data_IF_732925262471
#
_entry.id   IF_732925262471
#
_cell.length_a   1.000
_cell.length_b   1.000
_cell.length_c   1.000
_cell.angle_alpha   90.00
_cell.angle_beta   90.00
_cell.angle_gamma   90.00
#
_symmetry.space_group_name_H-M   'P 1'
#
loop_
_entity.id
_entity.type
_entity.pdbx_description
1 polymer ?
#
# COMPACT_ATOMS: atom_id res chain seq x y z
N UNK A 1 23.11 4.31 11.99
CA UNK A 1 22.82 5.37 12.83
C UNK A 1 22.06 6.76 12.29
N UNK A 2 22.94 7.47 11.42
CA UNK A 2 22.11 9.19 11.49
C UNK A 2 21.11 8.71 10.66
N UNK A 3 20.92 7.78 9.57
CA UNK A 3 19.85 7.95 8.49
C UNK A 3 18.61 6.94 9.48
N UNK A 4 18.31 6.16 10.37
CA UNK A 4 17.21 5.94 11.08
C UNK A 4 17.13 7.22 12.08
N UNK A 5 17.82 8.12 12.75
CA UNK A 5 17.73 9.50 13.42
C UNK A 5 16.85 10.08 12.37
N UNK A 6 17.16 10.70 11.19
CA UNK A 6 16.62 10.97 10.43
C UNK A 6 15.31 10.87 9.51
N UNK A 7 15.49 9.39 9.40
CA UNK A 7 13.67 8.92 8.96
C UNK A 7 12.42 9.19 10.30
N UNK A 8 13.32 8.78 11.33
CA UNK A 8 11.98 8.71 12.13
C UNK A 8 11.80 10.10 12.44
N UNK A 9 13.26 11.40 12.42
CA UNK A 9 12.33 12.37 12.61
C UNK A 9 11.62 13.11 11.47
N UNK A 10 12.00 12.35 9.97
CA UNK A 10 10.81 13.24 8.78
C UNK A 10 9.52 12.26 9.01
N UNK A 11 9.64 10.56 9.34
CA UNK A 11 8.41 9.84 9.25
C UNK A 11 7.33 10.71 10.68
N UNK A 12 7.93 10.96 11.82
CA UNK A 12 6.80 11.95 13.08
C UNK A 12 6.56 13.00 12.41
N UNK A 13 7.44 14.18 11.95
CA UNK A 13 6.38 15.16 11.13
C UNK A 13 5.76 14.93 9.78
N UNK A 14 6.31 14.21 9.64
CA UNK A 14 5.35 13.60 8.20
C UNK A 14 3.73 12.53 8.79
N UNK A 15 3.65 11.96 9.63
CA UNK A 15 2.94 11.55 10.68
C UNK A 15 1.78 12.43 11.57
N UNK A 16 2.99 13.62 12.27
CA UNK A 16 2.30 14.84 12.80
C UNK A 16 1.41 15.51 12.33
N UNK A 17 1.93 15.94 11.07
CA UNK A 17 1.35 17.05 10.00
C UNK A 17 0.54 16.53 9.44
N UNK A 18 0.69 15.16 8.45
CA UNK A 18 -0.28 14.83 7.98
C UNK A 18 -1.60 14.22 8.93
N UNK A 19 -1.40 13.38 10.06
CA UNK A 19 -2.27 12.95 10.79
C UNK A 19 -3.28 13.65 11.27
N UNK A 20 -2.29 15.28 11.63
CA UNK A 20 -3.46 16.39 12.27
C UNK A 20 -4.72 17.02 11.06
N UNK A 21 -4.05 16.91 9.71
CA UNK A 21 -4.76 17.47 8.61
C UNK A 21 -5.34 16.11 7.41
N UNK A 22 -5.30 14.97 7.77
CA UNK A 22 -5.78 14.15 6.97
C UNK A 22 -5.81 12.97 7.77
N UNK A 23 -7.71 12.21 7.51
CA UNK A 23 -8.12 11.09 7.57
C UNK A 23 -7.35 9.71 6.85
N UNK A 24 -6.96 9.14 7.64
CA UNK A 24 -6.15 7.60 6.57
C UNK A 24 -7.30 6.49 6.45
N UNK A 25 -8.49 7.26 6.97
CA UNK A 25 -9.73 6.06 6.67
C UNK A 25 -10.48 6.78 5.08
N UNK A 26 -10.30 7.76 4.65
CA UNK A 26 -10.72 8.26 3.47
C UNK A 26 -10.25 7.81 2.38
N UNK A 27 -8.97 8.37 2.21
CA UNK A 27 -8.69 7.54 0.91
C UNK A 27 -8.48 5.76 0.77
N UNK A 28 -8.55 4.76 2.14
CA UNK A 28 -8.95 3.92 2.26
C UNK A 28 -10.14 3.41 1.77
N UNK A 29 -11.26 3.92 2.15
CA UNK A 29 -12.87 3.84 2.16
C UNK A 29 -13.06 3.87 0.22
N UNK A 30 -12.41 5.35 -0.34
CA UNK A 30 -11.96 5.42 -1.86
C UNK A 30 -11.51 4.08 -2.50
N UNK A 31 -10.70 3.40 -2.39
CA UNK A 31 -10.04 2.40 -2.36
C UNK A 31 -10.41 1.52 -2.45
N UNK A 32 -12.24 1.13 -1.69
CA UNK A 32 -12.73 -0.01 -2.04
C UNK A 32 -12.57 -0.49 -1.16
N UNK A 33 -11.36 -0.82 -0.19
CA UNK A 33 -11.09 -1.86 1.21
C UNK A 33 -12.55 -1.95 2.13
N UNK A 34 -12.62 -3.58 2.04
CA UNK A 34 -13.76 -3.94 2.46
C UNK A 34 -13.23 -5.33 3.97
N UNK A 35 -13.94 -5.44 4.55
CA UNK A 35 -13.79 -6.49 5.35
C UNK A 35 -13.40 -8.25 5.04
N UNK A 36 -12.36 -8.72 5.66
CA UNK A 36 -11.61 -10.18 4.96
C UNK A 36 -11.01 -9.96 3.94
N UNK A 37 -10.83 -8.77 2.88
CA UNK A 37 -10.01 -8.38 2.52
C UNK A 37 -8.29 -9.56 2.26
N UNK A 38 -7.85 -9.83 1.56
CA UNK A 38 -6.41 -9.58 1.20
C UNK A 38 -5.37 -8.52 0.55
N UNK A 39 -5.57 -7.70 1.20
CA UNK A 39 -4.92 -6.66 0.23
C UNK A 39 -3.34 -6.22 0.82
N UNK A 40 -2.74 -5.63 -0.50
CA UNK A 40 -1.45 -5.17 -0.90
C UNK A 40 -1.06 -4.00 -1.13
N UNK A 41 -0.13 -3.36 0.29
CA UNK A 41 0.36 -1.87 0.21
C UNK A 41 1.46 -1.76 -0.21
N UNK A 42 1.42 -0.88 -1.85
CA UNK A 42 2.88 -0.49 -1.72
C UNK A 42 3.69 0.84 -1.48
N UNK A 43 5.07 0.52 -1.25
CA UNK A 43 5.28 1.33 -0.45
C UNK A 43 4.83 2.41 0.34
N UNK A 44 4.94 1.43 1.75
CA UNK A 44 4.35 1.56 3.19
C UNK A 44 5.23 3.27 4.05
N UNK A 45 6.32 3.37 3.62
CA UNK A 45 6.83 4.52 4.47
C UNK A 45 6.85 4.33 5.58
N UNK A 46 6.60 5.11 6.49
CA UNK A 46 6.03 5.61 7.90
C UNK A 46 4.90 4.70 8.53
N UNK A 47 4.20 4.02 7.56
CA UNK A 47 2.77 3.29 8.00
C UNK A 47 1.42 4.16 8.00
N UNK A 48 1.89 5.13 7.61
CA UNK A 48 0.07 6.19 7.59
C UNK A 48 -1.07 5.58 7.37
N UNK A 49 -0.75 4.68 6.12
CA UNK A 49 -1.97 3.79 6.13
C UNK A 49 -2.26 2.44 6.62
N UNK A 50 -1.17 1.65 7.09
CA UNK A 50 -0.78 0.00 7.20
C UNK A 50 -2.01 0.17 8.52
N UNK A 51 -1.69 0.60 9.15
CA UNK A 51 -2.83 -0.37 10.74
C UNK A 51 -4.26 0.11 10.24
N UNK A 52 -4.51 1.52 9.89
CA UNK A 52 -5.84 1.96 9.44
C UNK A 52 -6.50 0.70 8.24
N UNK A 53 -5.56 0.25 7.72
CA UNK A 53 -6.35 -0.44 6.65
C UNK A 53 -5.93 -1.83 7.57
N UNK A 54 -5.35 -2.55 8.57
CA UNK A 54 -5.73 -3.37 9.33
C UNK A 54 -6.86 -3.36 9.78
N UNK A 55 -7.54 -2.36 10.39
CA UNK A 55 -8.82 -2.23 11.28
C UNK A 55 -9.33 -2.28 10.58
N UNK A 56 -9.70 -1.49 9.13
CA UNK A 56 -10.81 -1.82 8.21
C UNK A 56 -11.05 -3.39 8.02
N UNK A 57 -9.95 -4.09 7.49
CA UNK A 57 -10.13 -5.15 7.13
C UNK A 57 -10.50 -6.50 8.11
N UNK A 58 -10.12 -6.27 9.50
CA UNK A 58 -10.99 -7.39 10.33
C UNK A 58 -10.11 -8.39 10.52
N UNK A 59 -10.19 -8.96 11.49
CA UNK A 59 -9.82 -10.37 11.96
C UNK A 59 -9.64 -11.56 10.79
N UNK A 60 -10.16 -11.36 9.37
CA UNK A 60 -10.77 -12.58 8.52
C UNK A 60 -9.64 -11.33 7.44
N UNK A 61 -9.25 -10.42 7.49
CA UNK A 61 -8.82 -9.36 6.53
C UNK A 61 -7.22 -9.91 6.58
N UNK A 62 -6.26 -9.30 5.96
CA UNK A 62 -5.23 -8.84 5.63
C UNK A 62 -4.04 -8.43 5.23
N UNK A 63 -3.67 -7.29 5.94
CA UNK A 63 -2.67 -6.55 5.19
C UNK A 63 -1.06 -7.30 5.20
N UNK A 64 -0.88 -7.30 3.20
CA UNK A 64 0.65 -7.13 3.47
C UNK A 64 1.56 -5.77 2.80
N UNK A 65 2.07 -5.65 3.39
CA UNK A 65 3.17 -4.07 3.51
C UNK A 65 4.11 -4.25 3.16
N UNK A 66 4.83 -3.54 2.06
CA UNK A 66 6.15 -3.43 1.31
C UNK A 66 6.87 -2.24 1.23
N UNK A 67 8.14 -2.23 1.39
CA UNK A 67 9.00 -1.12 0.96
C UNK A 67 10.28 -1.57 0.67
N UNK A 68 10.89 -0.81 -0.30
CA UNK A 68 12.20 -1.29 -0.33
C UNK A 68 12.84 -0.43 0.16
N UNK A 69 12.68 0.86 1.59
CA UNK A 69 13.65 0.60 2.51
C UNK A 69 13.33 0.02 3.39
N UNK A 70 15.20 -0.18 3.82
CA UNK A 70 14.65 -1.48 5.80
C UNK A 70 14.51 -0.18 6.75
N UNK A 71 14.73 0.79 6.90
CA UNK A 71 14.38 1.97 7.72
C UNK A 71 12.85 2.09 7.90
N UNK A 72 11.92 2.01 6.83
CA UNK A 72 11.05 1.70 6.66
C UNK A 72 10.17 1.09 7.00
N UNK A 73 10.76 -0.30 6.66
CA UNK A 73 9.83 -1.88 7.39
C UNK A 73 10.61 -1.37 8.65
N UNK A 74 11.36 -1.42 9.33
CA UNK A 74 11.79 -1.99 10.87
C UNK A 74 10.98 -0.99 11.40
N UNK A 75 10.42 0.04 11.00
CA UNK A 75 9.76 1.07 11.37
C UNK A 75 8.41 0.94 11.52
N UNK A 76 7.97 -0.05 10.46
CA UNK A 76 6.20 -0.09 10.54
C UNK A 76 6.08 -1.32 11.19
N UNK A 77 7.30 -2.12 10.94
CA UNK A 77 7.41 -3.24 12.35
C UNK A 77 6.91 -2.97 13.46
N UNK A 78 7.83 -2.12 14.29
CA UNK A 78 7.69 -1.73 15.25
C UNK A 78 6.55 -1.45 15.93
N UNK A 79 5.98 -0.39 14.90
CA UNK A 79 4.03 0.23 14.85
C UNK A 79 3.33 -1.17 15.20
N UNK A 80 3.59 -2.16 14.56
CA UNK A 80 2.82 -2.99 14.08
C UNK A 80 2.52 -4.02 15.85
N UNK A 81 3.88 -4.03 15.97
CA UNK A 81 4.20 -4.60 17.20
C UNK A 81 3.42 -4.24 18.50
N UNK A 82 4.32 -2.83 18.65
CA UNK A 82 3.65 -1.85 19.40
C UNK A 82 1.62 -1.86 19.54
N UNK A 83 1.43 -1.75 18.34
CA UNK A 83 -0.10 -1.99 18.24
C UNK A 83 -0.57 -3.39 19.03
N UNK A 84 -0.27 -3.99 18.58
CA UNK A 84 -0.10 -5.44 18.88
C UNK A 84 -1.41 -6.41 17.91
N UNK A 85 -1.41 -5.90 16.29
CA UNK A 85 -1.80 -5.80 15.55
C UNK A 85 -1.12 -7.33 14.75
N UNK A 86 -2.18 -8.26 14.83
CA UNK A 86 -1.96 -9.69 14.41
C UNK A 86 -1.89 -9.71 12.86
N UNK A 87 -2.99 -8.97 11.95
CA UNK A 87 -3.54 -9.68 10.43
C UNK A 87 -2.09 -8.62 9.45
N UNK A 88 -0.94 -8.23 9.83
CA UNK A 88 -0.56 -7.15 9.55
C UNK A 88 0.76 -7.89 9.03
N UNK A 89 1.80 -8.12 7.49
CA UNK A 89 2.94 -8.73 7.34
C UNK A 89 3.43 -7.53 6.63
N UNK A 90 4.76 -6.83 7.23
CA UNK A 90 5.80 -5.95 6.81
C UNK A 90 6.98 -6.38 6.04
N UNK A 91 6.89 -6.43 5.20
CA UNK A 91 8.16 -6.76 4.30
C UNK A 91 9.20 -5.74 3.20
N UNK A 92 10.54 -6.21 3.70
CA UNK A 92 11.05 -5.86 2.36
C UNK A 92 11.21 -6.18 0.92
N UNK A 93 10.59 -5.39 0.25
CA UNK A 93 10.45 -6.43 -1.36
C UNK A 93 9.95 -4.91 -2.33
N UNK A 94 10.35 -5.21 -3.18
CA UNK A 94 10.11 -4.63 -4.32
C UNK A 94 9.01 -4.78 -5.11
N UNK A 95 8.22 -3.65 -5.30
CA UNK A 95 6.71 -3.93 -6.24
C UNK A 95 7.26 -4.59 -7.35
N UNK A 96 8.30 -4.40 -8.28
CA UNK A 96 8.64 -4.77 -9.51
C UNK A 96 8.53 -6.49 -9.68
N UNK A 97 8.93 -7.26 -8.45
CA UNK A 97 9.68 -8.48 -8.23
C UNK A 97 9.37 -8.68 -6.82
N UNK A 98 8.26 -8.93 -6.24
CA UNK A 98 7.54 -9.38 -4.81
C UNK A 98 8.13 -10.80 -4.47
N UNK A 99 8.25 -11.80 -5.40
CA UNK A 99 8.03 -13.16 -5.12
C UNK A 99 6.98 -13.97 -4.54
N UNK A 100 6.00 -13.27 -4.62
CA UNK A 100 3.93 -13.54 -3.87
C UNK A 100 3.29 -14.52 -5.32
N UNK A 101 3.27 -15.27 -4.73
CA UNK A 101 2.02 -16.06 -5.43
C UNK A 101 1.09 -15.24 -6.64
N UNK A 102 0.79 -15.57 -7.41
CA UNK A 102 0.10 -15.06 -8.59
C UNK A 102 -1.54 -14.68 -7.94
N UNK A 103 -2.19 -13.86 -8.13
CA UNK A 103 -4.27 -14.13 -7.61
C UNK A 103 -4.09 -13.69 -6.07
N UNK A 104 -3.69 -13.30 -5.42
CA UNK A 104 -3.14 -13.60 -4.19
C UNK A 104 -3.37 -12.35 -3.53
N UNK A 105 -4.21 -11.43 -4.11
CA UNK A 105 -4.88 -10.40 -3.63
C UNK A 105 -6.13 -9.88 -3.81
N UNK A 106 -6.73 -9.31 -3.23
CA UNK A 106 -7.89 -9.06 -3.74
C UNK A 106 -8.28 -7.54 -4.38
N UNK A 107 -7.32 -6.91 -3.30
CA UNK A 107 -6.67 -5.12 -3.79
C UNK A 107 -5.18 -4.52 -3.64
N UNK A 108 -5.09 -4.03 -4.59
CA UNK A 108 -3.70 -3.53 -4.26
C UNK A 108 -3.53 -1.99 -4.10
N UNK A 109 -3.07 -0.93 -3.29
CA UNK A 109 -2.68 0.42 -3.29
C UNK A 109 -1.32 0.51 -3.70
N UNK A 110 -1.55 1.71 -3.81
CA UNK A 110 -0.39 2.63 -4.41
C UNK A 110 -0.25 3.89 -3.85
N UNK A 111 -0.41 4.47 -2.62
CA UNK A 111 -0.33 5.84 -1.90
C UNK A 111 0.75 6.31 -1.62
N UNK A 112 1.16 7.80 -1.61
CA UNK A 112 2.24 8.60 -1.14
C UNK A 112 3.58 8.34 -2.07
N UNK A 113 3.24 7.55 -3.27
CA UNK A 113 4.56 7.22 -3.88
C UNK A 113 5.16 7.94 -4.45
N UNK A 114 6.28 8.84 -3.75
CA UNK A 114 7.10 9.40 -4.23
C UNK A 114 7.76 9.37 -5.31
N UNK A 115 8.72 8.35 -5.66
CA UNK A 115 9.33 8.06 -6.53
C UNK A 115 9.69 6.35 -6.65
N UNK A 116 9.32 5.63 -7.76
CA UNK A 116 9.21 4.23 -8.12
C UNK A 116 10.88 4.02 -8.00
N UNK A 117 11.42 2.69 -7.73
CA UNK A 117 12.71 2.04 -7.78
C UNK A 117 12.76 1.36 -8.57
N UNK A 118 13.18 0.76 -9.92
CA UNK A 118 12.99 0.31 -10.92
C UNK A 118 12.21 0.64 -12.20
N UNK A 119 11.72 -0.56 -12.59
CA UNK A 119 11.10 0.20 -14.08
C UNK A 119 9.21 -0.12 -13.79
N UNK A 120 8.53 1.10 -14.05
CA UNK A 120 7.27 1.35 -13.67
C UNK A 120 6.52 0.00 -14.46
N UNK A 121 6.51 -0.06 -15.89
CA UNK A 121 6.34 -0.76 -16.32
C UNK A 121 6.45 -2.32 -15.60
N UNK A 122 8.00 -2.74 -15.23
CA UNK A 122 7.86 -4.53 -14.59
C UNK A 122 6.50 -4.23 -13.66
N UNK A 123 6.76 -2.89 -12.74
CA UNK A 123 5.75 -3.00 -11.32
C UNK A 123 4.58 -3.08 -11.56
N UNK A 124 3.69 -2.50 -12.59
CA UNK A 124 2.29 -2.55 -13.13
C UNK A 124 2.17 -3.93 -13.66
N UNK A 125 2.99 -4.48 -14.50
CA UNK A 125 2.90 -6.25 -14.48
C UNK A 125 2.93 -6.81 -13.53
N UNK A 126 3.39 -6.76 -12.60
CA UNK A 126 3.68 -7.81 -11.26
C UNK A 126 2.07 -7.17 -10.48
N UNK A 127 2.26 -5.92 -9.88
CA UNK A 127 0.88 -6.06 -9.67
C UNK A 127 -0.32 -6.49 -10.22
N UNK A 128 -0.31 -6.36 -11.44
CA UNK A 128 -1.47 -6.89 -12.30
C UNK A 128 -1.67 -8.34 -11.93
N UNK A 129 -0.39 -9.49 -12.15
CA UNK A 129 -0.28 -10.74 -11.67
C UNK A 129 -0.35 -11.07 -10.39
N UNK A 130 -0.40 -10.15 -9.41
CA UNK A 130 -0.79 -10.61 -7.92
C UNK A 130 -2.03 -10.36 -7.64
N UNK A 131 -2.83 -9.36 -8.64
CA UNK A 131 -4.07 -8.94 -8.05
C UNK A 131 -5.13 -10.66 -9.01
N UNK A 132 -5.92 -11.26 -7.94
CA UNK A 132 -7.54 -11.80 -8.54
C UNK A 132 -8.00 -11.44 -9.62
N UNK A 133 -8.52 -12.34 -10.43
CA UNK A 133 -10.25 -11.91 -11.33
C UNK A 133 -10.98 -11.47 -10.80
N UNK A 134 -11.03 -9.93 -11.34
CA UNK A 134 -11.56 -9.14 -10.36
C UNK A 134 -11.69 -8.39 -9.49
N UNK A 135 -10.24 -8.39 -9.18
CA UNK A 135 -9.38 -7.75 -8.05
C UNK A 135 -9.17 -6.30 -8.19
N UNK A 136 -8.82 -5.41 -7.85
CA UNK A 136 -8.77 -3.96 -7.56
C UNK A 136 -7.55 -3.27 -7.52
N UNK A 137 -6.88 -2.03 -8.08
CA UNK A 137 -5.72 -1.61 -7.99
C UNK A 137 -6.31 0.55 -7.79
N UNK A 138 -5.92 0.86 -6.52
CA UNK A 138 -6.04 2.35 -5.90
C UNK A 138 -4.59 2.48 -6.70
N UNK A 139 -5.03 4.01 -6.50
CA UNK A 139 -3.68 4.73 -7.25
C UNK A 139 -3.55 6.47 -6.55
N UNK A 140 -3.03 6.77 -5.06
CA UNK A 140 -2.97 7.90 -5.36
C UNK A 140 -2.31 8.84 -5.98
N UNK A 141 -2.34 9.89 -6.77
CA UNK A 141 -1.30 11.50 -7.36
C UNK A 141 -1.46 10.81 -8.90
N UNK A 142 -0.57 10.72 -9.48
CA UNK A 142 -0.01 11.19 -10.76
C UNK A 142 -0.08 9.83 -11.57
N UNK A 143 0.55 8.81 -11.04
CA UNK A 143 0.98 7.48 -11.61
C UNK A 143 -0.20 6.78 -12.40
N UNK A 144 -0.02 6.27 -13.70
CA UNK A 144 -1.51 5.51 -14.19
C UNK A 144 -1.13 4.61 -14.61
N UNK A 145 -1.42 3.42 -14.25
CA UNK A 145 -1.25 1.64 -14.66
C UNK A 145 -1.29 2.05 -16.28
N UNK A 146 -1.17 1.10 -17.42
CA UNK A 146 -1.19 1.11 -18.78
C UNK A 146 -2.69 0.43 -18.76
N UNK A 147 -3.26 0.92 -20.01
CA UNK A 147 -4.88 0.64 -20.32
C UNK A 147 -4.99 -0.52 -20.73
N UNK A 148 -3.41 -1.53 -21.24
CA UNK A 148 -3.88 -2.84 -21.29
C UNK A 148 -3.77 -4.01 -20.75
N UNK A 149 -3.09 -3.39 -19.16
CA UNK A 149 -3.87 -4.02 -18.11
C UNK A 149 -4.66 -3.59 -17.39
N UNK A 150 -5.19 -2.65 -16.99
CA UNK A 150 -6.26 -2.25 -15.96
C UNK A 150 -7.03 -1.27 -16.95
N UNK A 151 -8.53 -0.99 -16.19
CA UNK A 151 -9.18 -0.16 -17.00
C UNK A 151 -10.16 0.37 -15.91
N UNK A 152 -9.93 1.48 -15.77
CA UNK A 152 -10.60 2.89 -15.03
C UNK A 152 -11.75 2.45 -14.55
N UNK A 153 -12.31 2.39 -13.41
CA UNK A 153 -13.22 1.62 -12.38
C UNK A 153 -14.18 2.77 -11.79
N UNK A 154 -13.23 3.88 -11.47
CA UNK A 154 -14.32 4.77 -10.61
C UNK A 154 -13.03 5.51 -9.87
N UNK A 155 -13.41 6.21 -8.55
CA UNK A 155 -12.30 7.22 -7.66
C UNK A 155 -13.40 8.30 -6.81
N UNK A 156 -12.64 8.33 -5.79
CA UNK A 156 -13.16 9.67 -5.17
C UNK A 156 -11.77 10.26 -4.76
N UNK A 157 -11.73 12.00 -4.93
CA UNK A 157 -10.97 12.76 -4.45
C UNK A 157 -9.58 12.66 -4.97
N UNK A 158 -9.01 12.45 -4.55
CA UNK A 158 -7.04 12.09 -5.20
C UNK A 158 -6.92 10.18 -5.60
N UNK A 159 -7.90 9.65 -5.07
CA UNK A 159 -7.85 7.95 -5.47
C UNK A 159 -8.58 7.91 -6.65
N UNK A 160 -7.93 6.86 -7.83
CA UNK A 160 -8.15 6.51 -8.77
C UNK A 160 -8.06 4.88 -8.38
N UNK A 161 -9.37 4.61 -9.00
CA UNK A 161 -9.54 3.30 -9.00
C UNK A 161 -9.80 2.45 -10.45
N UNK A 162 -9.18 1.10 -10.61
CA UNK A 162 -8.96 0.65 -12.10
C UNK A 162 -9.01 -1.12 -11.45
N UNK A 163 -9.82 -1.82 -12.45
CA UNK A 163 -10.02 -2.64 -12.68
C UNK A 163 -9.20 -3.66 -13.06
N UNK A 164 -8.52 -4.90 -12.84
CA UNK A 164 -7.64 -5.92 -13.32
C UNK A 164 -8.20 -6.77 -14.57
N UNK A 165 -8.06 -6.31 -15.92
CA UNK A 165 -8.37 -6.56 -17.49
C UNK A 165 -7.83 -8.35 -16.85
N UNK A 166 -8.35 -9.39 -18.44
CA UNK A 166 -8.22 -10.51 -18.21
C UNK A 166 -7.16 -10.49 -19.43
#
# INVERSE_FOLDING_TARGET
MRDKIRFKGIAFVHETLYGLFRDPYEPLRAAGIEEGQRVLEVGCGPGFFTLPAAEMLGEDGHVVSIDVSPTAVDYVKSKVEAAGTTNVDVLLRNAAHTDFAGQSFDLVYVFGLGHVVGDLREMWNELHRLLRPGGSLAVEGRLRPPESLFRASGGHGRIDCFSKME
#
